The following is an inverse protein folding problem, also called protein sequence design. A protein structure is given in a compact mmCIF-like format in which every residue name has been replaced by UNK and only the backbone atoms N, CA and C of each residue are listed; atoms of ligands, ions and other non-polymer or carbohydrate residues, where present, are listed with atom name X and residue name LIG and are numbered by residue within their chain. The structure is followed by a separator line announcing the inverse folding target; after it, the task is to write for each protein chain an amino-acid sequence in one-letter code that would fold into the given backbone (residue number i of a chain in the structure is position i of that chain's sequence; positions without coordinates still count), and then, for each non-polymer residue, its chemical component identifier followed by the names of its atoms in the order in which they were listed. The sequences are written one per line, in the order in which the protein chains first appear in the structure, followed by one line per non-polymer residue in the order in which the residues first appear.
data_IF_370766895067
#
_entry.id   IF_370766895067
#
_cell.length_a   1.000
_cell.length_b   1.000
_cell.length_c   1.000
_cell.angle_alpha   90.00
_cell.angle_beta   90.00
_cell.angle_gamma   90.00
#
_symmetry.space_group_name_H-M   'P 1'
#
loop_
_entity.id
_entity.type
_entity.pdbx_description
1 polymer ?
#
# COMPACT_ATOMS: atom_id res chain seq x y z
N UNK A 1 14.00 -37.81 -11.67
CA UNK A 1 12.66 -36.61 -12.08
C UNK A 1 13.28 -35.54 -12.16
N UNK A 2 13.55 -35.04 -12.68
CA UNK A 2 13.83 -33.50 -12.12
C UNK A 2 12.63 -32.36 -12.20
N UNK A 3 12.57 -32.17 -11.12
CA UNK A 3 11.31 -30.50 -10.75
C UNK A 3 10.16 -30.89 -10.56
N UNK A 4 10.06 -31.93 -9.74
CA UNK A 4 8.53 -32.98 -9.20
C UNK A 4 7.38 -31.60 -8.47
N UNK A 5 8.02 -30.65 -7.91
CA UNK A 5 7.32 -29.45 -7.55
C UNK A 5 7.23 -27.69 -7.90
N UNK A 6 8.26 -27.68 -8.95
CA UNK A 6 8.48 -26.47 -9.57
C UNK A 6 8.15 -26.27 -10.84
N UNK A 7 7.60 -26.84 -11.86
CA UNK A 7 7.12 -27.00 -12.93
C UNK A 7 5.24 -27.88 -12.95
N UNK A 8 3.89 -27.36 -12.37
CA UNK A 8 2.67 -27.80 -12.23
C UNK A 8 2.03 -27.73 -13.64
N UNK A 9 1.84 -29.10 -14.42
CA UNK A 9 0.87 -29.09 -15.20
C UNK A 9 -0.55 -29.31 -15.13
N UNK A 10 -1.30 -28.67 -15.40
CA UNK A 10 -2.84 -29.27 -15.50
C UNK A 10 -3.59 -29.18 -16.72
N UNK A 11 -4.12 -30.63 -16.50
CA UNK A 11 -4.29 -31.31 -18.07
C UNK A 11 -5.71 -32.14 -17.41
N UNK A 12 -6.66 -32.46 -18.36
CA UNK A 12 -7.99 -32.81 -17.96
C UNK A 12 -8.41 -33.35 -19.36
N UNK A 13 -9.15 -34.59 -19.20
CA UNK A 13 -9.65 -35.42 -20.57
C UNK A 13 -10.55 -34.07 -21.55
N UNK A 14 -10.95 -35.09 -22.74
CA UNK A 14 -11.14 -34.43 -24.03
C UNK A 14 -12.35 -33.77 -23.45
N UNK A 15 -13.27 -34.45 -22.82
CA UNK A 15 -14.70 -34.26 -22.10
C UNK A 15 -14.45 -32.93 -21.56
N UNK A 16 -13.95 -32.71 -20.92
CA UNK A 16 -13.71 -31.42 -19.84
C UNK A 16 -12.57 -30.32 -20.42
N UNK A 17 -12.43 -30.40 -22.02
CA UNK A 17 -11.70 -29.19 -22.53
C UNK A 17 -12.48 -27.63 -22.02
N UNK A 18 -13.54 -27.73 -21.85
CA UNK A 18 -14.39 -26.05 -21.52
C UNK A 18 -13.74 -25.83 -20.76
N UNK A 19 -13.59 -26.48 -19.33
CA UNK A 19 -13.57 -26.35 -18.02
C UNK A 19 -11.93 -25.84 -17.62
N UNK A 20 -11.48 -27.18 -18.67
CA UNK A 20 -9.64 -26.27 -18.35
C UNK A 20 -9.53 -25.15 -19.30
N UNK A 21 -10.37 -25.11 -20.28
CA UNK A 21 -10.35 -23.55 -20.95
C UNK A 21 -10.42 -22.43 -20.72
N UNK A 22 -11.48 -22.54 -19.06
CA UNK A 22 -12.40 -21.87 -18.28
C UNK A 22 -11.28 -21.29 -16.93
N UNK A 23 -10.81 -22.20 -16.79
CA UNK A 23 -9.49 -22.48 -15.74
C UNK A 23 -8.13 -21.34 -16.24
N UNK A 24 -7.64 -21.65 -17.06
CA UNK A 24 -6.75 -21.14 -18.27
C UNK A 24 -7.31 -19.46 -18.26
N UNK A 25 -8.12 -19.29 -18.65
CA UNK A 25 -8.84 -17.71 -18.92
C UNK A 25 -8.92 -16.84 -17.53
N UNK A 26 -9.19 -17.59 -16.40
CA UNK A 26 -9.57 -17.10 -15.64
C UNK A 26 -8.55 -16.75 -14.46
N UNK A 27 -7.39 -17.70 -14.63
CA UNK A 27 -5.65 -17.73 -14.40
C UNK A 27 -5.26 -16.08 -14.83
N UNK A 28 -5.54 -16.28 -16.49
CA UNK A 28 -4.48 -15.06 -16.79
C UNK A 28 -4.70 -13.53 -17.27
N UNK A 29 -6.27 -13.56 -17.27
CA UNK A 29 -7.22 -12.07 -16.81
C UNK A 29 -7.08 -11.95 -15.52
N UNK A 30 -6.38 -12.68 -14.42
CA UNK A 30 -6.56 -12.23 -13.11
C UNK A 30 -5.26 -12.50 -12.12
N UNK A 31 -4.09 -12.61 -13.27
CA UNK A 31 -2.67 -13.16 -12.84
C UNK A 31 -2.28 -12.21 -11.88
N UNK A 32 -2.46 -11.08 -11.31
CA UNK A 32 -1.95 -10.31 -10.47
C UNK A 32 -2.39 -10.66 -9.17
N UNK A 33 -3.86 -10.67 -9.09
CA UNK A 33 -4.77 -11.69 -7.81
C UNK A 33 -4.16 -12.51 -7.36
N UNK A 34 -3.74 -13.90 -8.52
CA UNK A 34 -3.40 -14.96 -8.29
C UNK A 34 -1.96 -15.35 -7.57
N UNK A 35 -0.68 -14.24 -8.20
CA UNK A 35 0.61 -13.93 -8.06
C UNK A 35 0.44 -13.46 -6.62
N UNK A 36 -0.65 -12.75 -6.38
CA UNK A 36 -0.71 -11.97 -4.66
C UNK A 36 -0.88 -13.13 -3.99
N UNK A 37 -1.59 -13.57 -3.96
CA UNK A 37 -2.45 -14.66 -3.20
C UNK A 37 -1.22 -15.90 -2.75
N UNK A 38 -0.58 -16.55 -4.05
CA UNK A 38 0.68 -17.16 -4.03
C UNK A 38 1.47 -16.52 -3.03
N UNK A 39 1.82 -15.24 -3.03
CA UNK A 39 2.84 -14.61 -2.30
C UNK A 39 2.25 -14.18 -0.59
N UNK A 40 1.08 -14.26 -0.76
CA UNK A 40 0.26 -13.69 1.20
C UNK A 40 0.34 -15.35 1.54
N UNK A 41 0.04 -16.11 0.90
CA UNK A 41 -0.88 -17.43 1.21
C UNK A 41 0.46 -18.43 1.23
N UNK A 42 1.38 -18.35 0.58
CA UNK A 42 2.59 -19.41 -0.05
C UNK A 42 3.15 -19.94 0.93
N UNK A 43 3.66 -21.03 1.15
CA UNK A 43 4.60 -21.77 2.13
C UNK A 43 5.72 -21.54 2.07
N UNK A 44 6.48 -21.26 1.27
CA UNK A 44 7.56 -20.67 0.65
C UNK A 44 8.38 -19.01 0.46
N UNK A 45 7.22 -19.03 -0.43
CA UNK A 45 7.15 -17.31 -1.37
C UNK A 45 7.89 -16.56 0.15
N UNK A 46 8.65 -15.15 0.06
CA UNK A 46 9.11 -14.71 1.15
C UNK A 46 9.64 -14.95 2.14
N UNK A 47 9.50 -16.47 2.41
CA UNK A 47 10.32 -17.20 3.96
C UNK A 47 11.67 -17.92 3.63
N UNK A 48 11.54 -18.87 2.71
CA UNK A 48 12.51 -19.27 2.09
C UNK A 48 13.33 -19.34 1.11
N UNK A 49 12.77 -18.88 0.02
CA UNK A 49 12.82 -18.39 -1.04
C UNK A 49 12.25 -17.18 -2.08
N UNK A 50 12.68 -16.36 -2.65
CA UNK A 50 12.55 -14.72 -2.86
C UNK A 50 11.02 -15.33 -3.65
N UNK A 51 10.89 -16.38 -4.74
CA UNK A 51 9.91 -16.48 -5.51
C UNK A 51 9.01 -17.68 -5.32
N UNK A 52 9.64 -18.40 -5.19
CA UNK A 52 9.44 -20.55 -5.17
C UNK A 52 7.92 -20.70 -4.58
N UNK A 53 6.97 -20.98 -5.60
CA UNK A 53 5.79 -21.41 -5.12
C UNK A 53 5.62 -23.10 -4.93
N UNK A 54 4.77 -23.83 -4.22
CA UNK A 54 4.67 -25.19 -4.76
C UNK A 54 3.34 -25.10 -5.52
N UNK A 55 3.25 -26.74 -5.75
CA UNK A 55 2.20 -27.33 -6.37
C UNK A 55 0.92 -26.80 -5.11
N UNK A 56 0.95 -26.89 -4.20
CA UNK A 56 0.19 -27.15 -2.87
C UNK A 56 -0.33 -25.32 -3.11
N UNK A 57 0.30 -24.25 -3.17
CA UNK A 57 -0.01 -22.80 -3.37
C UNK A 57 -0.80 -22.78 -4.51
N UNK A 58 -0.65 -23.79 -5.34
CA UNK A 58 -1.71 -23.35 -6.36
C UNK A 58 -2.56 -24.48 -6.54
N UNK A 59 -2.96 -25.40 -5.79
CA UNK A 59 -4.23 -26.27 -5.68
C UNK A 59 -4.94 -25.60 -4.98
N UNK A 60 -4.70 -24.46 -3.85
CA UNK A 60 -5.14 -23.89 -3.10
C UNK A 60 -5.41 -22.56 -3.38
N UNK A 61 -5.26 -21.81 -4.23
CA UNK A 61 -5.90 -20.85 -4.85
C UNK A 61 -7.82 -20.87 -5.55
N UNK A 62 -8.19 -19.73 -4.88
CA UNK A 62 -9.24 -19.05 -4.82
C UNK A 62 -9.89 -20.01 -6.46
N UNK A 63 -11.23 -20.75 -6.65
CA UNK A 63 -11.50 -21.02 -8.16
C UNK A 63 -12.70 -20.55 -7.57
N UNK A 64 -13.57 -19.45 -7.86
CA UNK A 64 -14.84 -19.23 -7.70
C UNK A 64 -15.95 -19.91 -8.73
N UNK A 65 -16.73 -20.33 -8.54
CA UNK A 65 -18.19 -20.54 -9.60
C UNK A 65 -18.88 -19.80 -10.35
N UNK A 66 -18.40 -18.60 -10.37
CA UNK A 66 -18.48 -17.69 -11.25
C UNK A 66 -17.80 -16.45 -10.60
N UNK A 67 -17.41 -15.58 -12.86
CA UNK A 67 -16.29 -14.92 -12.52
C UNK A 67 -16.39 -13.40 -11.80
N UNK A 68 -17.27 -13.06 -11.22
CA UNK A 68 -17.81 -11.42 -10.79
C UNK A 68 -17.57 -11.76 -9.68
N UNK A 69 -17.47 -13.26 -9.01
CA UNK A 69 -16.75 -13.31 -7.68
C UNK A 69 -15.34 -12.88 -6.79
N UNK A 70 -14.57 -12.42 -8.29
CA UNK A 70 -13.47 -12.22 -7.95
C UNK A 70 -14.01 -10.31 -7.98
N UNK A 71 -15.05 -9.58 -8.42
CA UNK A 71 -14.43 -8.51 -7.90
C UNK A 71 -14.09 -7.48 -7.05
N UNK A 72 -12.79 -6.98 -7.04
CA UNK A 72 -12.35 -6.52 -5.77
C UNK A 72 -12.80 -4.91 -5.88
N UNK A 73 -12.59 -4.42 -4.57
CA UNK A 73 -12.52 -3.12 -4.66
C UNK A 73 -12.06 -2.44 -4.95
N UNK A 74 -12.12 -1.18 -5.33
CA UNK A 74 -10.72 -0.23 -6.10
C UNK A 74 -9.46 -0.32 -4.80
N UNK A 75 -9.60 -0.18 -3.33
CA UNK A 75 -8.54 -0.52 -2.41
C UNK A 75 -8.09 -1.79 -2.43
N UNK A 76 -8.59 -2.38 -2.51
CA UNK A 76 -7.95 -3.98 -2.03
C UNK A 76 -7.53 -4.41 -3.75
N UNK A 77 -7.70 -3.63 -4.89
CA UNK A 77 -6.92 -3.71 -5.99
C UNK A 77 -5.54 -3.19 -5.70
N UNK A 78 -5.74 -2.03 -5.13
CA UNK A 78 -4.47 -0.97 -4.57
C UNK A 78 -3.51 -1.97 -4.01
N UNK A 79 -3.97 -2.75 -2.94
CA UNK A 79 -2.87 -3.51 -2.20
C UNK A 79 -2.69 -4.39 -2.69
N UNK A 80 -3.45 -5.23 -3.90
CA UNK A 80 -2.58 -6.11 -4.71
C UNK A 80 -1.24 -5.29 -5.31
N UNK A 81 -2.13 -4.47 -6.05
CA UNK A 81 -0.99 -3.71 -6.84
C UNK A 81 0.54 -3.45 -6.50
N UNK A 82 0.43 -2.78 -4.78
CA UNK A 82 1.33 -2.48 -3.93
C UNK A 82 2.08 -3.56 -3.17
N UNK A 83 1.67 -4.46 -3.29
CA UNK A 83 2.15 -5.92 -2.41
C UNK A 83 3.11 -6.34 -3.59
N UNK A 84 2.46 -6.07 -5.30
CA UNK A 84 3.25 -7.27 -5.86
C UNK A 84 4.25 -6.21 -6.42
N UNK A 85 3.68 -4.76 -6.78
CA UNK A 85 5.01 -4.09 -7.13
C UNK A 85 5.99 -3.64 -6.53
N UNK A 86 6.06 -3.44 -5.09
CA UNK A 86 6.74 -2.93 -4.23
C UNK A 86 6.76 -4.03 -2.98
N UNK A 87 6.42 -4.63 -2.28
CA UNK A 87 6.22 -5.19 -0.74
C UNK A 87 7.26 -6.45 -1.06
N UNK A 88 6.70 -7.04 -2.32
CA UNK A 88 7.46 -8.64 -2.43
C UNK A 88 8.73 -8.18 -3.09
N UNK A 89 9.58 -7.30 -3.20
CA UNK A 89 10.82 -7.05 -3.70
C UNK A 89 11.94 -6.03 -2.68
N UNK A 90 10.51 -5.54 -1.42
CA UNK A 90 10.92 -4.88 -0.04
C UNK A 90 11.26 -5.69 1.01
N UNK A 91 10.40 -7.21 1.12
CA UNK A 91 11.22 -8.34 1.98
C UNK A 91 12.17 -8.68 1.77
N UNK A 92 12.18 -9.11 0.33
CA UNK A 92 13.74 -9.79 -0.75
C UNK A 92 14.54 -9.22 -0.64
N UNK A 93 14.61 -7.86 -0.25
CA UNK A 93 16.05 -6.82 -0.85
C UNK A 93 15.98 -6.26 1.12
N UNK A 94 15.15 -5.59 1.51
CA UNK A 94 15.21 -5.19 2.73
C UNK A 94 15.55 -3.93 2.69
N UNK A 95 17.07 -3.58 2.99
CA UNK A 95 17.33 -1.82 3.16
C UNK A 95 18.21 -1.38 1.60
N UNK A 96 18.33 -2.39 0.69
CA UNK A 96 18.07 -2.16 -0.63
C UNK A 96 17.34 -1.69 -1.50
N UNK A 97 16.31 -2.40 -1.28
CA UNK A 97 14.59 -1.71 -2.03
C UNK A 97 14.69 -0.37 -2.46
N UNK A 98 13.39 -0.17 -3.41
CA UNK A 98 13.19 0.95 -3.96
C UNK A 98 12.78 1.34 -2.99
N UNK A 99 11.89 1.00 -1.96
CA UNK A 99 10.62 1.64 -1.01
C UNK A 99 11.63 2.29 0.07
N UNK A 100 12.65 1.79 0.56
CA UNK A 100 14.01 2.35 1.52
C UNK A 100 14.61 3.15 0.88
N UNK A 101 15.41 3.28 -1.00
CA UNK A 101 16.21 4.23 -1.50
C UNK A 101 15.78 5.37 -2.11
N UNK A 102 14.71 4.99 -2.27
CA UNK A 102 14.07 5.85 -3.34
C UNK A 102 12.84 7.07 -2.25
N UNK A 103 12.99 8.83 -2.53
CA UNK A 103 11.93 9.31 -1.81
C UNK A 103 10.98 9.70 -2.79
N UNK A 104 9.89 9.86 -2.09
CA UNK A 104 8.66 9.95 -2.99
C UNK A 104 8.45 10.91 -3.30
N UNK A 105 8.06 11.27 -4.74
CA UNK A 105 7.70 12.41 -5.60
C UNK A 105 6.66 13.12 -5.54
N UNK A 106 6.27 13.92 -6.34
CA UNK A 106 5.17 14.58 -6.52
C UNK A 106 3.61 13.38 -6.97
N UNK A 107 3.89 12.92 -7.65
CA UNK A 107 3.34 11.78 -8.49
C UNK A 107 2.93 10.49 -7.29
N UNK A 108 4.23 10.21 -6.42
CA UNK A 108 3.44 9.38 -5.25
C UNK A 108 2.78 9.79 -4.36
N UNK A 109 3.03 11.70 -4.24
CA UNK A 109 1.97 12.13 -2.91
C UNK A 109 0.55 12.30 -3.49
N UNK A 110 0.53 12.17 -4.85
CA UNK A 110 -0.66 12.38 -5.45
C UNK A 110 -1.36 11.84 -5.47
N UNK A 111 -0.45 10.28 -5.98
CA UNK A 111 -1.73 8.99 -5.95
C UNK A 111 -2.24 8.41 -3.89
N UNK A 112 -0.96 8.91 -3.43
CA UNK A 112 -1.26 8.90 -2.13
C UNK A 112 -2.60 9.30 -1.89
N UNK A 113 -2.71 10.90 -2.25
CA UNK A 113 -3.35 11.79 -1.46
C UNK A 113 -4.81 11.31 -1.82
N UNK A 114 -5.06 11.22 -3.48
CA UNK A 114 -6.26 11.00 -4.08
C UNK A 114 -6.75 9.66 -3.49
N UNK A 115 -6.08 8.37 -3.09
CA UNK A 115 -6.75 7.37 -2.78
C UNK A 115 -7.10 7.94 -0.99
N UNK A 116 -6.49 8.60 -0.44
CA UNK A 116 -6.65 9.16 1.08
C UNK A 116 -8.37 10.07 1.07
N UNK A 117 -8.21 10.82 0.63
CA UNK A 117 -9.07 11.71 0.20
C UNK A 117 -10.60 11.14 -0.61
N UNK A 118 -10.31 9.91 -1.24
CA UNK A 118 -11.57 9.00 -1.64
C UNK A 118 -11.60 8.10 -0.49
N UNK A 119 -11.27 7.52 0.15
CA UNK A 119 -11.76 6.86 1.06
C UNK A 119 -11.90 7.59 2.40
N UNK A 120 -11.41 8.74 3.28
CA UNK A 120 -12.22 9.68 3.80
C UNK A 120 -13.27 10.17 3.26
N UNK A 121 -13.39 10.82 2.31
CA UNK A 121 -14.29 11.49 1.40
C UNK A 121 -15.57 10.48 0.84
N UNK A 122 -15.73 9.24 1.07
CA UNK A 122 -16.53 8.36 1.49
C UNK A 122 -17.16 8.74 2.73
N UNK A 123 -17.06 9.58 3.65
CA UNK A 123 -17.52 9.67 4.77
C UNK A 123 -17.68 11.19 4.99
N UNK A 124 -16.40 11.55 5.04
CA UNK A 124 -16.67 13.30 5.26
C UNK A 124 -16.17 14.11 3.61
N UNK A 125 -17.71 14.56 3.21
CA UNK A 125 -17.63 14.94 2.28
C UNK A 125 -16.47 16.65 1.88
N UNK A 126 -16.35 17.07 0.67
CA UNK A 126 -15.53 18.31 0.94
C UNK A 126 -14.29 18.64 1.37
N UNK A 127 -13.69 16.92 1.16
CA UNK A 127 -12.21 16.53 2.13
C UNK A 127 -11.65 16.69 0.22
N UNK A 128 -10.28 18.03 0.26
CA UNK A 128 -9.42 18.31 -0.84
C UNK A 128 -8.20 17.64 -0.49
N UNK A 129 -6.81 17.84 -0.90
CA UNK A 129 -5.96 17.33 -1.28
C UNK A 129 -5.13 18.64 -0.77
N UNK A 130 -4.10 19.21 -0.68
CA UNK A 130 -3.08 20.66 -1.02
C UNK A 130 -2.05 20.35 -1.72
N UNK A 131 -1.15 21.11 -1.97
CA UNK A 131 0.22 20.84 -2.38
C UNK A 131 0.88 20.10 -1.39
N UNK A 132 1.92 18.88 -2.05
CA UNK A 132 2.81 18.55 -0.80
C UNK A 132 3.85 19.67 -0.52
N UNK A 133 4.38 19.63 0.80
CA UNK A 133 5.57 20.49 1.09
C UNK A 133 6.50 19.54 1.61
N UNK A 134 7.19 19.41 0.79
CA UNK A 134 8.57 18.92 0.33
C UNK A 134 9.76 19.61 1.68
N UNK A 135 10.05 18.71 2.74
CA UNK A 135 11.31 19.67 3.86
C UNK A 135 12.49 18.36 3.67
N UNK A 136 13.32 18.99 4.70
CA UNK A 136 14.78 17.77 4.61
C UNK A 136 14.54 16.60 5.09
N UNK A 137 14.46 15.58 4.44
CA UNK A 137 14.18 14.08 5.00
C UNK A 137 12.58 13.85 5.25
N UNK A 138 11.90 14.81 5.25
CA UNK A 138 10.35 14.71 5.35
C UNK A 138 9.48 15.30 4.24
N UNK A 139 7.93 14.66 4.39
CA UNK A 139 7.26 15.33 3.17
C UNK A 139 5.98 15.46 4.33
N UNK A 140 5.32 16.77 3.81
CA UNK A 140 3.92 16.82 4.81
C UNK A 140 3.32 16.99 3.82
N UNK A 141 2.11 16.42 3.55
CA UNK A 141 0.60 16.73 3.06
C UNK A 141 -0.80 17.20 3.61
N UNK A 142 -0.77 18.21 3.21
CA UNK A 142 -1.77 18.98 4.39
C UNK A 142 -3.22 18.81 3.12
N UNK A 143 -3.84 18.10 3.85
CA UNK A 143 -6.02 18.02 3.36
C UNK A 143 -6.68 18.92 4.24
N UNK A 144 -7.66 19.68 3.79
CA UNK A 144 -8.57 20.65 3.99
C UNK A 144 -9.91 20.47 3.95
N UNK A 145 -10.59 20.79 4.42
CA UNK A 145 -12.24 20.75 3.96
C UNK A 145 -12.76 22.57 3.96
N UNK A 146 -13.38 23.04 2.83
CA UNK A 146 -13.99 23.90 2.38
C UNK A 146 -13.03 25.25 1.87
N UNK A 147 -12.28 25.69 2.48
CA UNK A 147 -11.67 26.92 1.24
C UNK A 147 -10.18 26.24 1.64
N UNK A 148 -9.47 26.23 0.62
CA UNK A 148 -8.08 25.94 0.76
C UNK A 148 -7.53 27.21 1.64
N UNK A 149 -6.76 26.31 2.75
CA UNK A 149 -5.90 27.30 3.73
C UNK A 149 -4.37 27.67 3.22
N UNK A 150 -4.17 28.94 3.57
CA UNK A 150 -2.32 29.01 4.08
C UNK A 150 -1.72 28.24 4.85
N UNK A 151 -0.99 27.71 4.06
CA UNK A 151 0.35 26.34 4.43
C UNK A 151 2.03 27.15 4.07
N UNK A 152 1.80 28.15 4.42
CA UNK A 152 3.19 28.83 3.90
C UNK A 152 4.30 29.06 4.92
N UNK A 153 3.67 28.75 6.35
CA UNK A 153 4.05 28.57 7.72
C UNK A 153 4.96 27.21 8.03
N UNK A 154 4.50 26.26 6.93
CA UNK A 154 5.02 24.57 6.40
C UNK A 154 6.28 25.34 5.68
N UNK A 155 7.22 25.03 6.27
CA UNK A 155 8.76 25.41 6.23
C UNK A 155 10.09 25.31 6.79
N UNK A 156 11.09 25.78 6.97
CA UNK A 156 12.20 26.00 7.31
C UNK A 156 11.64 26.35 8.49
N UNK A 157 11.24 27.58 9.23
CA UNK A 157 11.31 27.76 10.59
C UNK A 157 10.42 26.15 11.21
N UNK A 158 9.61 25.41 10.90
CA UNK A 158 9.07 24.18 11.48
C UNK A 158 10.01 23.07 11.11
N UNK A 159 10.87 22.68 10.43
CA UNK A 159 11.21 21.85 9.56
C UNK A 159 12.36 20.61 11.71
N UNK A 160 13.06 21.70 12.01
CA UNK A 160 13.63 21.07 12.86
C UNK A 160 12.60 20.12 13.88
N UNK A 161 11.32 21.10 14.22
CA UNK A 161 10.66 20.34 15.38
C UNK A 161 10.00 19.20 14.92
N UNK A 162 9.44 19.34 13.58
CA UNK A 162 8.65 18.33 12.88
C UNK A 162 9.71 17.35 12.53
N UNK A 163 11.20 17.17 12.50
CA UNK A 163 12.07 16.33 12.56
C UNK A 163 12.26 15.90 13.81
N UNK A 164 11.90 15.98 15.06
CA UNK A 164 12.05 15.70 16.35
C UNK A 164 10.87 15.10 16.85
N UNK A 165 9.88 15.47 16.42
CA UNK A 165 8.68 14.96 16.36
C UNK A 165 8.55 13.71 15.69
N UNK A 166 8.95 13.48 14.62
CA UNK A 166 8.97 12.58 13.44
C UNK A 166 10.17 11.14 13.96
N UNK A 167 10.76 11.70 14.42
CA UNK A 167 12.13 10.95 14.49
C UNK A 167 12.85 11.09 15.98
N UNK A 168 12.23 9.70 16.76
CA UNK A 168 12.35 9.94 17.89
C UNK A 168 13.94 9.05 18.45
N UNK A 169 14.99 9.98 18.69
CA UNK A 169 16.44 9.33 18.90
C UNK A 169 16.64 9.70 20.16
N UNK A 170 15.61 9.58 21.19
CA UNK A 170 15.80 9.07 22.55
C UNK A 170 16.16 7.90 23.21
N UNK A 171 17.16 7.21 22.44
CA UNK A 171 17.75 6.02 22.83
C UNK A 171 19.03 5.42 21.73
N UNK A 172 20.12 5.08 22.00
CA UNK A 172 21.20 5.34 20.79
C UNK A 172 21.08 4.16 19.96
N UNK A 173 20.43 3.11 20.76
CA UNK A 173 20.19 1.77 19.45
C UNK A 173 18.65 1.61 19.14
N UNK A 174 17.97 1.99 19.19
CA UNK A 174 16.83 2.32 18.87
C UNK A 174 16.18 3.87 18.32
N UNK A 175 16.15 3.50 16.59
CA UNK A 175 15.86 4.26 15.92
C UNK A 175 14.33 4.28 15.71
N UNK A 176 13.28 5.28 16.55
CA UNK A 176 11.84 5.52 16.14
C UNK A 176 11.38 6.18 15.30
N UNK A 177 10.23 5.89 13.95
CA UNK A 177 10.14 6.77 13.34
C UNK A 177 8.38 6.78 13.72
N UNK A 178 7.68 8.10 13.75
CA UNK A 178 6.46 8.62 14.03
C UNK A 178 5.52 8.87 12.90
N UNK A 179 4.60 8.87 13.08
CA UNK A 179 3.59 9.36 11.42
C UNK A 179 3.31 10.47 12.41
N UNK A 180 3.47 11.34 11.95
CA UNK A 180 2.54 12.93 12.94
C UNK A 180 1.45 13.39 11.98
N UNK A 181 0.22 13.00 12.82
CA UNK A 181 -1.56 13.88 12.23
C UNK A 181 -1.21 14.94 13.12
N UNK A 182 -1.38 15.89 12.72
CA UNK A 182 -2.00 17.40 13.18
C UNK A 182 -3.15 18.28 12.70
N UNK A 183 -4.47 18.13 13.60
CA UNK A 183 -6.06 18.51 13.42
C UNK A 183 -5.72 20.06 13.63
N UNK A 184 -6.43 21.22 13.02
CA UNK A 184 -6.50 22.46 13.07
C UNK A 184 -7.42 23.39 12.46
N UNK A 185 -8.50 23.73 12.78
CA UNK A 185 -9.59 24.11 12.33
C UNK A 185 -9.75 22.85 11.05
N UNK A 186 -9.86 23.35 9.98
CA UNK A 186 -10.32 22.76 8.85
C UNK A 186 -9.11 22.55 7.91
N UNK A 187 -8.12 22.27 8.56
CA UNK A 187 -6.68 21.05 8.07
C UNK A 187 -6.50 19.93 8.55
N UNK A 188 -6.48 18.59 8.05
CA UNK A 188 -5.65 17.49 8.34
C UNK A 188 -4.06 17.60 7.54
N UNK A 189 -3.14 17.31 8.70
CA UNK A 189 -1.73 17.79 8.13
C UNK A 189 -0.87 16.48 8.42
N UNK A 190 -1.09 15.28 7.48
CA UNK A 190 0.21 14.56 7.44
C UNK A 190 1.97 14.66 7.25
N UNK A 191 2.93 14.31 8.26
CA UNK A 191 3.99 14.61 8.44
C UNK A 191 4.60 13.23 8.20
N UNK A 192 5.71 12.75 7.74
CA UNK A 192 6.37 11.50 7.30
C UNK A 192 7.32 12.01 6.78
N UNK A 193 8.39 11.20 6.83
CA UNK A 193 9.88 10.69 5.93
C UNK A 193 9.42 10.69 4.53
N UNK A 194 10.51 11.26 3.93
CA UNK A 194 10.50 11.38 2.45
C UNK A 194 10.38 9.76 1.84
N UNK A 195 10.74 8.48 2.49
CA UNK A 195 10.76 7.56 1.75
C UNK A 195 10.02 6.82 1.29
N UNK A 196 10.08 6.74 -0.40
CA UNK A 196 8.45 5.94 -0.95
C UNK A 196 7.72 5.32 0.01
N UNK A 197 7.91 4.39 0.80
CA UNK A 197 7.63 3.03 1.74
C UNK A 197 6.23 3.87 2.38
N UNK A 198 6.33 5.38 2.96
CA UNK A 198 5.59 5.65 3.74
C UNK A 198 4.66 6.51 2.69
N UNK A 199 5.03 6.74 1.71
CA UNK A 199 3.69 7.19 0.76
C UNK A 199 3.00 7.06 -0.24
N UNK A 200 2.88 5.28 -0.12
CA UNK A 200 2.39 4.44 -1.20
C UNK A 200 0.88 4.48 -0.73
N UNK A 201 -0.20 3.98 -1.62
CA UNK A 201 -1.53 4.37 -2.27
C UNK A 201 -2.10 3.43 -0.45
N UNK A 202 -1.28 2.28 -0.50
CA UNK A 202 -1.55 1.32 0.24
C UNK A 202 -1.19 1.50 1.52
N UNK A 203 -0.51 2.63 2.09
CA UNK A 203 0.06 3.25 3.23
C UNK A 203 -1.51 4.59 3.43
N UNK A 204 -1.48 4.86 2.89
CA UNK A 204 -2.36 5.75 2.39
C UNK A 204 -4.25 5.46 3.02
N UNK A 205 -4.30 3.70 2.74
CA UNK A 205 -5.65 3.04 3.17
C UNK A 205 -5.42 3.00 4.62
N UNK A 206 -4.31 2.93 5.20
CA UNK A 206 -4.14 2.75 7.04
C UNK A 206 -3.93 4.20 7.42
N UNK A 207 -3.43 5.29 6.18
CA UNK A 207 -3.59 6.33 7.53
C UNK A 207 -5.10 7.05 7.50
N UNK A 208 -5.79 6.42 6.78
CA UNK A 208 -7.17 6.87 6.37
C UNK A 208 -8.31 6.60 7.43
N UNK A 209 -7.93 4.89 7.76
CA UNK A 209 -8.52 4.64 8.59
C UNK A 209 -7.86 4.96 10.70
N UNK A 210 -6.98 5.22 10.27
CA UNK A 210 -6.06 6.11 11.48
C UNK A 210 -7.06 6.96 12.03
N UNK A 211 -7.29 7.72 10.57
CA UNK A 211 -7.77 9.21 11.01
C UNK A 211 -8.87 9.00 11.21
N UNK A 212 -10.18 8.02 10.80
CA UNK A 212 -11.25 8.02 10.84
C UNK A 212 -11.60 7.28 12.52
N UNK A 213 -10.31 7.25 13.17
CA UNK A 213 -10.06 6.61 14.29
C UNK A 213 -10.30 7.76 15.31
N UNK A 214 -9.23 8.37 15.15
CA UNK A 214 -8.77 9.90 15.97
C UNK A 214 -9.85 10.77 15.53
N UNK A 215 -10.80 10.97 14.69
CA UNK A 215 -11.23 12.47 14.23
C UNK A 215 -12.96 11.66 15.26
N UNK A 216 -13.03 10.45 15.17
CA UNK A 216 -14.52 9.59 16.01
C UNK A 216 -14.23 10.06 17.88
N UNK A 217 -12.95 9.39 18.08
CA UNK A 217 -12.86 9.83 19.29
C UNK A 217 -12.51 11.43 19.59
N UNK A 218 -12.43 12.50 19.18
CA UNK A 218 -12.49 13.68 19.30
C UNK A 218 -13.75 14.12 19.14
N UNK A 219 -14.92 13.73 18.34
CA UNK A 219 -16.55 13.77 19.10
C UNK A 219 -16.51 14.41 17.31
N UNK A 220 -16.09 14.07 16.27
CA UNK A 220 -16.12 14.51 15.01
C UNK A 220 -17.29 12.87 14.24
#
# INVERSE_FOLDING_TARGET
MAYKHKIVGIHAPLSQRDELTRVYQLITSNKKYYQFCCAINGSQALIGKATAILKQDIENLPYPDAADKLDLAFWEQTIINDVMDHMVDYVRLGQDSELLTTTANAANLAAYSELFVRLLGSLYRGLHAHDPVFLNGLVAQPFYYGVRPDVSWLGVDCQEALHKLVYDTSRDVLRSVRVVRYYEENIILVVKPDRLRYWLPSTAIRDADDTLIELRDQGW
#
